data_IF_721373101638
#
_entry.id   IF_721373101638
#
_cell.length_a   1.000
_cell.length_b   1.000
_cell.length_c   1.000
_cell.angle_alpha   90.00
_cell.angle_beta   90.00
_cell.angle_gamma   90.00
#
_symmetry.space_group_name_H-M   'P 1'
#
loop_
_entity.id
_entity.type
_entity.pdbx_description
1 polymer ?
#
# COMPACT_ATOMS: atom_id res chain seq x y z
N UNK A 1 23.05 2.10 -12.32
CA UNK A 1 22.50 3.23 -11.23
C UNK A 1 21.73 4.02 -11.09
N UNK A 2 21.14 4.25 -12.01
CA UNK A 2 19.80 5.22 -12.76
C UNK A 2 18.47 4.83 -11.98
N UNK A 3 18.38 3.41 -12.31
CA UNK A 3 16.70 2.79 -11.64
C UNK A 3 16.49 3.01 -10.17
N UNK A 4 17.83 3.44 -9.29
CA UNK A 4 17.23 3.23 -8.00
C UNK A 4 17.26 5.14 -7.41
N UNK A 5 17.48 5.48 -7.94
CA UNK A 5 17.29 7.20 -7.64
C UNK A 5 15.69 7.37 -8.15
N UNK A 6 15.39 6.83 -9.10
CA UNK A 6 14.02 6.90 -9.30
C UNK A 6 12.80 6.20 -7.95
N UNK A 7 13.32 4.84 -7.97
CA UNK A 7 12.39 4.23 -7.19
C UNK A 7 12.77 4.84 -5.66
N UNK A 8 13.47 5.59 -5.20
CA UNK A 8 13.77 6.20 -4.05
C UNK A 8 13.22 7.10 -3.88
N UNK A 9 12.56 8.14 -4.88
CA UNK A 9 11.79 9.42 -5.52
C UNK A 9 10.33 8.79 -5.28
N UNK A 10 10.33 8.34 -5.96
CA UNK A 10 8.91 6.78 -6.02
C UNK A 10 8.22 6.92 -4.68
N UNK A 11 9.33 6.46 -3.87
CA UNK A 11 8.66 5.68 -2.41
C UNK A 11 8.71 6.74 -1.41
N UNK A 12 9.37 7.89 -1.42
CA UNK A 12 9.29 9.29 -0.75
C UNK A 12 7.49 9.82 -0.77
N UNK A 13 7.44 9.58 -2.12
CA UNK A 13 5.95 10.41 -2.35
C UNK A 13 4.87 9.06 -1.84
N UNK A 14 5.09 8.00 -1.84
CA UNK A 14 4.51 7.24 -1.57
C UNK A 14 4.46 6.83 0.25
N UNK A 15 5.58 7.29 0.87
CA UNK A 15 6.07 7.40 2.18
C UNK A 15 5.04 9.12 2.46
N UNK A 16 5.05 9.90 2.06
CA UNK A 16 4.10 10.85 2.19
C UNK A 16 2.05 10.60 2.57
N UNK A 17 2.47 10.01 1.36
CA UNK A 17 1.13 9.40 0.76
C UNK A 17 0.45 8.69 2.24
N UNK A 18 1.27 7.57 2.04
CA UNK A 18 1.03 7.13 3.67
C UNK A 18 0.53 7.68 4.82
N UNK A 19 1.61 8.55 5.06
CA UNK A 19 1.94 9.45 6.63
C UNK A 19 0.83 10.45 6.81
N UNK A 20 0.26 10.81 5.58
CA UNK A 20 -0.89 11.95 5.66
C UNK A 20 -1.63 12.02 6.75
N UNK A 21 -2.20 11.02 7.28
CA UNK A 21 -3.54 10.78 7.50
C UNK A 21 -3.67 10.12 8.91
N UNK A 22 -2.42 9.45 9.30
CA UNK A 22 -2.10 8.69 10.79
C UNK A 22 -2.78 7.02 10.70
N UNK A 23 -3.48 6.83 9.64
CA UNK A 23 -4.18 5.30 10.12
C UNK A 23 -3.31 4.78 8.98
N UNK A 24 -3.71 3.35 9.29
CA UNK A 24 -2.89 2.59 7.79
C UNK A 24 -3.55 2.57 6.39
N UNK A 25 -3.03 2.53 5.62
CA UNK A 25 -3.24 2.57 4.22
C UNK A 25 -3.17 1.43 3.67
N UNK A 26 -4.02 0.98 3.28
CA UNK A 26 -3.91 -0.09 1.74
C UNK A 26 -3.15 0.44 0.33
N UNK A 27 -3.17 0.00 -0.47
CA UNK A 27 -2.57 0.35 -1.80
C UNK A 27 -3.19 1.13 -2.62
N UNK A 28 -4.76 1.06 -2.51
CA UNK A 28 -5.96 2.03 -2.84
C UNK A 28 -5.76 2.98 -2.49
N UNK A 29 -5.63 3.41 -1.44
CA UNK A 29 -6.04 4.59 -0.41
C UNK A 29 -4.18 5.80 -1.00
N UNK A 30 -3.17 4.81 -0.78
CA UNK A 30 -2.08 5.78 -1.06
C UNK A 30 -2.57 6.13 -3.00
N UNK A 31 -3.15 5.49 -3.73
CA UNK A 31 -3.27 5.87 -5.31
C UNK A 31 -4.19 7.30 -5.47
N UNK A 32 -5.43 6.68 -4.14
CA UNK A 32 -5.87 8.26 -4.26
C UNK A 32 -5.69 8.79 -3.44
N UNK A 33 -5.17 9.22 -2.72
CA UNK A 33 -3.85 10.43 -2.28
C UNK A 33 -3.10 10.88 -3.08
N UNK A 34 -2.30 9.84 -3.93
CA UNK A 34 -1.76 10.61 -5.01
C UNK A 34 -2.88 11.39 -5.88
N UNK A 35 -3.36 10.61 -6.78
CA UNK A 35 -4.45 11.28 -7.12
C UNK A 35 -5.28 12.65 -7.11
N UNK A 36 -5.03 12.71 -5.92
CA UNK A 36 -5.56 13.64 -5.33
C UNK A 36 -4.41 15.01 -4.73
N UNK A 37 -3.33 14.69 -5.27
CA UNK A 37 -2.16 15.74 -5.31
C UNK A 37 -2.10 15.87 -6.66
N UNK A 38 -2.46 15.33 -7.84
CA UNK A 38 -2.15 14.95 -9.16
C UNK A 38 -1.45 14.25 -9.82
N UNK A 39 -0.43 13.31 -8.68
CA UNK A 39 0.42 12.49 -9.00
C UNK A 39 -0.45 11.42 -9.60
N UNK A 40 0.20 10.77 -10.99
CA UNK A 40 -0.81 9.99 -11.75
C UNK A 40 0.17 8.29 -11.37
N UNK A 41 0.13 7.93 -9.95
CA UNK A 41 1.17 6.44 -10.64
C UNK A 41 0.27 5.39 -10.46
N UNK A 42 0.71 4.86 -10.87
CA UNK A 42 0.28 2.78 -11.25
C UNK A 42 -0.11 1.97 -9.92
N UNK A 43 -1.39 1.45 -9.65
CA UNK A 43 -1.09 0.55 -8.36
C UNK A 43 -0.18 -0.44 -8.18
N UNK A 44 0.51 -1.10 -9.36
CA UNK A 44 1.12 -2.14 -9.94
C UNK A 44 2.69 -1.19 -8.91
N UNK A 45 3.33 -0.25 -9.87
CA UNK A 45 4.07 0.65 -9.18
C UNK A 45 3.96 0.78 -7.85
N UNK A 46 3.11 1.16 -7.02
CA UNK A 46 3.07 1.45 -5.51
C UNK A 46 3.24 -0.28 -4.53
N UNK A 47 2.21 -1.11 -5.24
CA UNK A 47 3.06 -2.27 -4.73
C UNK A 47 4.37 -2.78 -4.75
N UNK A 48 4.95 -3.07 -5.58
CA UNK A 48 5.97 -2.89 -5.76
C UNK A 48 6.87 -2.74 -5.09
N UNK A 49 7.29 -1.33 -5.10
CA UNK A 49 7.92 -0.01 -3.85
C UNK A 49 7.71 -0.63 -2.41
N UNK A 50 6.22 -0.65 -2.41
CA UNK A 50 5.65 -1.83 -0.66
C UNK A 50 6.87 -2.90 -0.68
N UNK A 51 6.57 -3.26 -1.55
CA UNK A 51 7.33 -4.52 -0.95
C UNK A 51 9.08 -4.46 -1.34
N UNK A 52 9.53 -3.92 -1.75
CA UNK A 52 10.79 -3.36 -2.29
C UNK A 52 11.29 -3.26 -0.86
N UNK A 53 10.56 -2.08 -0.57
CA UNK A 53 11.00 -1.14 1.13
C UNK A 53 10.29 -1.75 2.41
N UNK A 54 9.98 -3.06 2.45
CA UNK A 54 9.35 -3.75 2.92
C UNK A 54 7.84 -2.74 3.88
N UNK A 55 7.26 -1.82 3.52
CA UNK A 55 6.25 -0.95 3.66
C UNK A 55 4.85 -1.88 4.09
N UNK A 56 4.43 -2.32 5.31
CA UNK A 56 3.66 -3.08 5.82
C UNK A 56 2.67 -2.35 5.87
N UNK A 57 1.22 -2.60 5.13
CA UNK A 57 -0.04 -1.91 5.47
C UNK A 57 -1.09 -2.54 6.64
N UNK A 58 -1.32 -2.63 7.80
CA UNK A 58 -1.77 -3.67 8.36
C UNK A 58 -3.60 -3.71 7.70
N UNK A 59 -3.72 -3.13 6.98
CA UNK A 59 -5.66 -3.55 6.79
C UNK A 59 -5.59 -4.81 5.70
N UNK A 60 -5.21 -5.86 6.82
CA UNK A 60 -6.16 -6.92 6.41
C UNK A 60 -6.96 -7.42 7.80
N UNK A 61 -8.09 -6.97 7.54
CA UNK A 61 -9.53 -7.53 8.05
C UNK A 61 -9.48 -9.08 8.45
N UNK A 62 -9.51 -10.00 8.71
CA UNK A 62 -9.72 -11.28 8.50
C UNK A 62 -11.10 -11.33 8.07
N UNK A 63 -11.84 -12.25 6.52
CA UNK A 63 -13.06 -12.62 6.15
C UNK A 63 -13.44 -13.21 7.55
N UNK A 64 -14.84 -12.60 7.74
CA UNK A 64 -15.62 -12.75 8.88
C UNK A 64 -16.48 -14.05 8.62
N UNK A 65 -16.60 -14.36 7.28
CA UNK A 65 -17.06 -15.99 7.07
C UNK A 65 -16.08 -17.23 6.79
N UNK A 66 -15.07 -16.55 7.08
CA UNK A 66 -13.63 -17.89 7.04
C UNK A 66 -13.63 -18.08 8.62
N UNK A 67 -14.49 -17.88 9.71
CA UNK A 67 -14.86 -18.64 11.12
C UNK A 67 -14.85 -20.34 10.21
N UNK A 68 -13.99 -20.99 10.90
CA UNK A 68 -14.08 -22.79 10.78
C UNK A 68 -15.93 -22.94 11.03
N UNK A 69 -16.10 -23.56 9.95
CA UNK A 69 -17.03 -24.44 9.47
C UNK A 69 -16.50 -25.67 10.09
N UNK A 70 -16.69 -25.89 11.19
CA UNK A 70 -16.25 -27.12 12.54
C UNK A 70 -17.41 -28.14 11.97
N UNK A 71 -16.89 -29.07 10.88
CA UNK A 71 -18.45 -29.74 10.86
C UNK A 71 -18.09 -30.90 11.85
N UNK A 72 -18.70 -31.00 12.84
CA UNK A 72 -18.57 -32.13 13.65
C UNK A 72 -19.19 -33.57 12.68
N UNK A 73 -17.35 -34.35 13.17
CA UNK A 73 -17.93 -35.57 12.64
C UNK A 73 -17.71 -36.32 14.20
#
# INVERSE_FOLDING_TARGET
>A
MESEKKDEKDFELVLAAFNKRGYSKGSRSIHMTLLQQGIVMNRKKIVRLMRKFNLVCPIRKANPYKKSHEVFR
#
